data_IF_271760676524
#
_entry.id   IF_271760676524
#
_cell.length_a   1.000
_cell.length_b   1.000
_cell.length_c   1.000
_cell.angle_alpha   90.00
_cell.angle_beta   90.00
_cell.angle_gamma   90.00
#
_symmetry.space_group_name_H-M   'P 1'
#
loop_
_entity.id
_entity.type
_entity.pdbx_description
1 polymer ?
#
# COMPACT_ATOMS: atom_id res chain seq x y z
N UNK A 1 -18.31 27.97 -12.87
CA UNK A 1 -17.56 26.89 -12.98
C UNK A 1 -17.41 25.95 -11.53
N UNK A 2 -17.36 24.68 -11.46
CA UNK A 2 -17.08 23.88 -10.22
C UNK A 2 -15.86 23.74 -9.87
N UNK A 3 -15.25 23.74 -9.04
CA UNK A 3 -13.97 22.86 -9.05
C UNK A 3 -13.74 21.32 -8.31
N UNK A 4 -12.72 20.99 -9.14
CA UNK A 4 -12.93 19.62 -9.14
C UNK A 4 -11.97 18.84 -8.08
N UNK A 5 -10.70 19.79 -7.45
CA UNK A 5 -10.44 19.30 -6.61
C UNK A 5 -11.04 18.09 -5.47
N UNK A 6 -10.45 17.52 -4.95
CA UNK A 6 -10.60 16.60 -3.88
C UNK A 6 -9.06 17.04 -2.70
N UNK A 7 -9.51 16.65 -1.84
CA UNK A 7 -8.45 16.91 -0.88
C UNK A 7 -8.81 15.96 0.37
N UNK A 8 -7.74 15.21 0.78
CA UNK A 8 -8.02 13.96 1.15
C UNK A 8 -6.45 14.08 2.38
N UNK A 9 -6.90 13.78 3.70
CA UNK A 9 -5.64 13.69 4.67
C UNK A 9 -5.75 12.37 5.30
N UNK A 10 -4.73 11.72 4.77
CA UNK A 10 -4.34 10.66 5.42
C UNK A 10 -4.49 10.00 6.90
N UNK A 11 -4.37 11.26 7.75
CA UNK A 11 -4.50 10.93 9.21
C UNK A 11 -5.96 11.45 10.19
N UNK A 12 -6.55 12.05 9.18
CA UNK A 12 -8.60 12.65 9.38
C UNK A 12 -8.82 11.51 8.49
N UNK A 13 -9.03 10.70 7.56
CA UNK A 13 -9.86 10.19 7.17
C UNK A 13 -10.15 8.72 7.55
N UNK A 14 -11.25 8.40 7.55
CA UNK A 14 -11.39 7.00 7.88
C UNK A 14 -11.11 5.73 6.92
N UNK A 15 -10.17 4.61 7.55
CA UNK A 15 -10.19 3.49 6.39
C UNK A 15 -10.60 2.46 6.62
N UNK A 16 -11.02 1.66 6.03
CA UNK A 16 -11.72 0.45 5.89
C UNK A 16 -10.70 -0.57 5.63
N UNK A 17 -11.44 -1.98 6.01
CA UNK A 17 -10.54 -3.01 5.95
C UNK A 17 -9.87 -3.37 4.67
N UNK A 18 -8.74 -3.90 5.19
CA UNK A 18 -7.67 -4.42 3.97
C UNK A 18 -8.11 -5.34 3.13
N UNK A 19 -8.76 -5.55 2.17
CA UNK A 19 -9.04 -6.98 1.28
C UNK A 19 -8.78 -7.02 -0.07
N UNK A 20 -7.45 -6.52 -0.94
CA UNK A 20 -7.25 -6.55 -1.54
C UNK A 20 -6.67 -7.69 -2.46
N UNK A 21 -6.49 -8.65 -1.18
CA UNK A 21 -5.72 -9.82 -1.86
C UNK A 21 -6.74 -11.02 -1.41
N UNK A 22 -7.90 -10.55 -1.64
CA UNK A 22 -9.19 -11.66 -1.40
C UNK A 22 -9.45 -11.61 0.24
N UNK A 23 -9.52 -12.54 1.24
CA UNK A 23 -10.25 -12.15 2.31
C UNK A 23 -9.77 -11.09 2.69
N UNK A 24 -10.56 -10.45 4.16
CA UNK A 24 -10.28 -9.66 4.91
C UNK A 24 -9.04 -9.90 5.74
N UNK A 25 -7.98 -8.90 5.95
CA UNK A 25 -6.99 -8.97 7.20
C UNK A 25 -7.22 -7.89 8.20
N UNK A 26 -7.82 -8.53 9.20
CA UNK A 26 -7.87 -7.69 10.69
C UNK A 26 -7.11 -6.89 10.36
N UNK A 27 -6.01 -7.02 10.63
CA UNK A 27 -4.53 -6.65 10.86
C UNK A 27 -3.87 -5.05 9.73
N UNK A 28 -4.59 -5.15 9.04
CA UNK A 28 -4.40 -3.81 7.97
C UNK A 28 -5.57 -3.08 7.49
N UNK A 29 -5.33 -1.92 7.17
CA UNK A 29 -6.14 -0.59 7.05
C UNK A 29 -5.91 -0.37 5.55
N UNK A 30 -7.25 -0.13 5.00
CA UNK A 30 -7.33 0.23 3.73
C UNK A 30 -7.93 1.85 3.01
N UNK A 31 -7.12 2.75 3.15
CA UNK A 31 -7.40 4.21 2.36
C UNK A 31 -7.49 3.93 1.07
N UNK A 32 -8.57 4.11 0.44
CA UNK A 32 -8.40 4.21 -1.37
C UNK A 32 -8.74 5.75 -1.54
N UNK A 33 -7.58 6.54 -2.36
CA UNK A 33 -7.83 7.90 -2.80
C UNK A 33 -8.40 7.06 -3.87
N UNK A 34 -8.02 6.59 -5.05
CA UNK A 34 -7.76 6.93 -6.68
C UNK A 34 -7.82 5.43 -7.07
N UNK A 35 -7.47 4.09 -6.21
CA UNK A 35 -7.20 2.85 -6.94
C UNK A 35 -8.61 2.48 -7.34
N UNK A 36 -8.42 1.84 -8.66
CA UNK A 36 -10.01 1.41 -9.26
C UNK A 36 -9.26 -0.53 -9.26
N UNK A 37 -10.31 -0.77 -8.70
CA UNK A 37 -10.51 -2.14 -8.15
C UNK A 37 -10.70 -2.79 -9.70
N UNK A 38 -11.56 -2.49 -11.19
CA UNK A 38 -11.37 -3.18 -11.91
C UNK A 38 -10.41 -2.97 -12.74
N UNK A 39 -9.28 -2.08 -12.68
CA UNK A 39 -8.23 -2.10 -13.73
C UNK A 39 -7.16 -2.59 -12.68
N UNK A 40 -7.14 -2.45 -11.20
CA UNK A 40 -6.47 -2.69 -10.42
C UNK A 40 -5.14 -1.56 -10.18
N UNK A 41 -5.04 -0.52 -10.87
CA UNK A 41 -4.70 0.79 -10.87
C UNK A 41 -5.17 1.69 -10.21
N UNK A 42 -3.92 2.65 -9.57
CA UNK A 42 -4.72 3.85 -8.89
C UNK A 42 -3.85 3.76 -7.33
N UNK A 43 -4.04 5.01 -6.66
CA UNK A 43 -3.25 5.28 -5.11
C UNK A 43 -3.73 4.69 -4.29
N UNK A 44 -3.73 4.46 -3.07
CA UNK A 44 -3.93 3.76 -1.74
C UNK A 44 -2.88 4.07 -0.51
N UNK A 45 -3.31 4.16 0.91
CA UNK A 45 -2.84 3.83 1.94
C UNK A 45 -3.14 3.01 2.78
N UNK A 46 -1.61 2.42 2.86
CA UNK A 46 -2.42 0.87 3.88
C UNK A 46 -1.33 1.08 5.31
N UNK A 47 -2.50 1.03 6.46
CA UNK A 47 -1.82 0.86 7.51
C UNK A 47 -1.77 -0.61 8.51
N UNK A 48 -0.75 -0.91 8.68
CA UNK A 48 -0.90 -2.18 9.09
C UNK A 48 -0.17 -1.95 10.61
N UNK A 49 -0.74 -2.85 11.46
CA UNK A 49 -0.92 -2.96 12.61
C UNK A 49 0.21 -3.50 13.42
N UNK A 50 1.56 -3.31 14.35
CA UNK A 50 2.41 -3.97 14.50
C UNK A 50 2.33 -5.71 14.39
N UNK A 51 3.17 -6.16 13.67
CA UNK A 51 3.11 -7.51 13.39
C UNK A 51 2.29 -8.00 12.16
N UNK A 52 1.85 -7.27 12.01
CA UNK A 52 1.09 -7.71 10.67
C UNK A 52 1.69 -8.34 9.42
N UNK A 53 1.65 -8.86 8.36
CA UNK A 53 2.30 -9.23 7.22
C UNK A 53 1.03 -9.60 6.08
N UNK A 54 1.80 -9.06 5.28
CA UNK A 54 0.74 -9.47 4.12
C UNK A 54 0.93 -10.58 3.33
N UNK A 55 -0.04 -10.86 2.62
CA UNK A 55 -0.15 -12.03 1.57
C UNK A 55 1.12 -12.17 0.39
N UNK A 56 1.82 -12.80 0.20
CA UNK A 56 2.21 -13.30 -1.16
C UNK A 56 1.83 -12.81 -2.13
N UNK A 57 1.83 -11.95 -3.41
CA UNK A 57 1.36 -11.65 -4.53
C UNK A 57 1.67 -11.33 -6.00
N UNK A 58 1.64 -11.69 -6.66
CA UNK A 58 2.68 -10.84 -7.70
C UNK A 58 2.00 -10.07 -8.38
N UNK A 59 2.65 -9.13 -8.90
CA UNK A 59 2.23 -7.67 -8.87
C UNK A 59 1.95 -7.71 -10.96
N UNK A 60 1.01 -7.63 -11.71
CA UNK A 60 0.49 -7.52 -12.52
C UNK A 60 0.81 -6.04 -13.12
N UNK A 61 1.29 -4.62 -12.21
CA UNK A 61 1.40 -3.95 -12.88
C UNK A 61 2.88 -3.32 -12.21
N UNK A 62 3.22 -2.34 -12.55
CA UNK A 62 4.44 -1.48 -11.37
C UNK A 62 3.69 -0.97 -10.22
N UNK A 63 4.48 -1.22 -9.13
CA UNK A 63 4.00 -1.35 -7.54
C UNK A 63 5.14 -0.61 -7.30
N UNK A 64 4.66 1.13 -6.52
CA UNK A 64 5.39 1.84 -6.11
C UNK A 64 4.84 2.38 -4.83
N UNK A 65 5.68 2.68 -3.90
CA UNK A 65 5.29 2.93 -2.30
C UNK A 65 6.27 3.67 -1.43
N UNK A 66 5.90 4.89 -0.69
CA UNK A 66 6.56 5.54 0.33
C UNK A 66 6.41 5.03 1.46
N UNK A 67 7.34 4.68 2.32
CA UNK A 67 7.32 4.68 3.84
C UNK A 67 6.84 6.09 4.44
N UNK A 68 5.73 6.59 5.10
CA UNK A 68 5.79 6.98 6.02
C UNK A 68 5.89 7.09 7.28
N UNK A 69 5.08 6.03 7.95
CA UNK A 69 5.92 6.08 8.94
C UNK A 69 6.26 4.36 9.26
N UNK A 70 7.19 4.28 9.89
CA UNK A 70 7.16 2.88 11.17
C UNK A 70 8.19 1.94 10.11
N UNK A 71 8.03 0.60 10.11
CA UNK A 71 8.62 -0.02 9.03
C UNK A 71 8.35 -1.07 8.45
N UNK A 72 9.24 -1.84 7.07
CA UNK A 72 8.46 -2.52 6.70
C UNK A 72 9.83 -3.88 6.42
N UNK A 73 9.57 -5.00 6.05
CA UNK A 73 10.52 -5.70 5.90
C UNK A 73 10.00 -6.41 4.89
N UNK A 74 10.65 -6.57 3.86
CA UNK A 74 10.21 -6.93 2.29
C UNK A 74 10.99 -8.67 2.68
N UNK A 75 10.30 -10.13 1.67
CA UNK A 75 10.64 -11.10 1.68
C UNK A 75 12.18 -11.58 1.28
N UNK A 76 13.08 -10.41 1.10
CA UNK A 76 14.18 -10.65 0.63
C UNK A 76 15.14 -9.97 2.32
N UNK A 77 14.41 -9.78 2.72
CA UNK A 77 15.16 -9.41 3.49
C UNK A 77 15.23 -7.56 4.02
N UNK A 78 15.43 -7.11 3.29
CA UNK A 78 15.25 -5.70 2.62
C UNK A 78 14.46 -4.67 3.73
N UNK A 79 14.79 -3.81 4.63
CA UNK A 79 14.27 -3.10 5.29
C UNK A 79 13.86 -2.16 5.66
N UNK A 80 12.53 -1.21 5.25
CA UNK A 80 12.56 0.10 4.39
C UNK A 80 11.99 0.36 6.03
N UNK A 81 12.31 1.82 6.28
CA UNK A 81 12.13 2.54 7.19
C UNK A 81 11.45 4.18 6.48
N UNK A 82 10.73 5.52 7.45
CA UNK A 82 10.64 6.25 6.79
C UNK A 82 10.73 6.72 6.16
N UNK A 83 10.79 7.60 5.14
CA UNK A 83 11.42 8.17 4.15
C UNK A 83 11.26 7.14 3.09
N UNK A 84 11.73 5.97 2.83
CA UNK A 84 12.12 4.92 1.88
C UNK A 84 11.34 4.63 0.85
N UNK A 85 11.36 4.95 -0.36
CA UNK A 85 10.75 4.81 -1.46
C UNK A 85 10.82 3.49 -2.48
N UNK A 86 10.14 2.59 -2.47
CA UNK A 86 10.47 1.69 -3.25
C UNK A 86 9.49 1.58 -4.65
N UNK A 87 10.14 1.15 -5.76
CA UNK A 87 9.39 0.96 -7.06
C UNK A 87 9.51 -0.86 -7.12
N UNK A 88 8.86 -1.20 -7.99
CA UNK A 88 8.85 -3.39 -8.11
C UNK A 88 8.13 -3.22 -9.75
N UNK A 89 8.69 -3.74 -10.78
CA UNK A 89 8.56 -3.58 -12.24
C UNK A 89 7.35 -4.63 -11.79
N UNK A 90 6.76 -4.83 -12.88
CA UNK A 90 5.58 -6.12 -13.38
C UNK A 90 6.32 -7.34 -13.39
N UNK A 91 5.36 -8.10 -12.76
CA UNK A 91 5.63 -9.62 -12.66
C UNK A 91 6.27 -9.75 -11.15
N UNK A 92 6.71 -8.89 -10.72
CA UNK A 92 7.41 -9.45 -8.96
C UNK A 92 6.51 -9.66 -8.37
N UNK A 93 6.98 -10.93 -7.59
CA UNK A 93 6.58 -11.53 -6.30
C UNK A 93 6.90 -11.25 -5.58
N UNK A 94 6.31 -10.68 -4.36
CA UNK A 94 6.85 -10.30 -3.19
C UNK A 94 5.95 -10.17 -1.73
N UNK A 95 6.63 -10.75 -0.42
CA UNK A 95 5.42 -9.97 0.09
C UNK A 95 6.28 -9.03 1.36
N UNK A 96 5.31 -8.73 2.47
CA UNK A 96 5.65 -7.44 3.30
C UNK A 96 5.36 -8.08 4.81
N UNK A 97 6.49 -7.47 5.98
CA UNK A 97 6.01 -7.56 7.20
C UNK A 97 6.48 -6.67 7.85
N UNK A 98 5.93 -6.04 9.01
CA UNK A 98 6.13 -4.94 10.16
C UNK A 98 6.56 -5.43 11.49
N UNK A 99 7.09 -4.89 12.16
CA UNK A 99 7.36 -5.14 13.13
C UNK A 99 6.57 -4.60 14.08
N UNK A 100 7.03 -2.98 13.91
CA UNK A 100 6.75 -1.69 14.86
C UNK A 100 5.02 -0.92 14.31
N UNK A 101 4.69 -1.67 13.02
CA UNK A 101 3.68 -0.66 12.80
C UNK A 101 3.96 -0.30 11.16
N UNK A 102 3.43 -0.06 10.21
CA UNK A 102 4.08 0.68 9.10
C UNK A 102 2.62 1.62 8.39
N UNK A 103 2.66 2.83 7.79
CA UNK A 103 2.03 3.70 7.02
C UNK A 103 2.56 3.86 6.04
N UNK A 104 2.03 3.00 4.86
CA UNK A 104 2.88 3.57 3.26
C UNK A 104 1.58 4.19 2.60
N UNK A 105 2.29 4.81 1.64
CA UNK A 105 1.30 5.36 0.56
C UNK A 105 1.93 5.08 -1.04
N UNK A 106 1.04 4.28 -1.39
CA UNK A 106 1.62 3.41 -2.77
C UNK A 106 0.47 3.79 -4.22
N UNK A 107 1.00 3.05 -5.30
CA UNK A 107 0.50 3.55 -6.56
C UNK A 107 0.67 2.09 -7.11
N UNK A 108 -0.50 1.40 -7.67
CA UNK A 108 -0.35 0.51 -8.61
C UNK A 108 -0.59 1.61 -10.13
N UNK A 109 0.36 1.09 -11.04
CA UNK A 109 0.32 1.88 -12.33
C UNK A 109 0.69 1.31 -13.67
N UNK A 110 0.33 1.79 -14.49
CA UNK A 110 0.88 0.90 -15.69
C UNK A 110 2.36 0.87 -16.25
N UNK A 111 2.75 -0.29 -16.42
CA UNK A 111 4.22 -0.33 -16.98
C UNK A 111 4.72 0.65 -18.15
N UNK A 112 5.94 1.71 -17.65
CA UNK A 112 6.58 2.19 -18.76
C UNK A 112 7.72 1.77 -19.01
#
# INVERSE_FOLDING_TARGET
>A
MTSERRVINIYDTPYSAYDLEGAVQVDMQLLNISYDRGTGRGWYVIRMAPGAASIPHTHEFREEYLIVEGDLIESDGTILKAGDFVSYAPGTRHNSRTENGCLLIGIDRAAE
#
